data_IF_027512712666
#
_entry.id   IF_027512712666
#
_cell.length_a   1.000
_cell.length_b   1.000
_cell.length_c   1.000
_cell.angle_alpha   90.00
_cell.angle_beta   90.00
_cell.angle_gamma   90.00
#
_symmetry.space_group_name_H-M   'P 1'
#
loop_
_entity.id
_entity.type
_entity.pdbx_description
1 polymer ?
#
# COMPACT_ATOMS: atom_id res chain seq x y z
N UNK A 1 -20.83 58.49 -30.72
CA UNK A 1 -21.22 56.65 -31.19
C UNK A 1 -19.53 55.76 -30.84
N UNK A 2 -18.64 55.20 -30.40
CA UNK A 2 -17.58 54.62 -30.78
C UNK A 2 -18.10 53.71 -31.89
N UNK A 3 -17.00 53.50 -32.63
CA UNK A 3 -16.73 52.43 -33.21
C UNK A 3 -16.32 50.80 -33.20
N UNK A 4 -17.11 49.75 -34.09
CA UNK A 4 -16.62 48.45 -33.84
C UNK A 4 -15.42 47.89 -33.27
N UNK A 5 -15.26 47.00 -32.76
CA UNK A 5 -14.15 45.66 -32.15
C UNK A 5 -13.34 45.42 -33.57
N UNK A 6 -12.14 45.76 -34.00
CA UNK A 6 -11.16 45.08 -34.72
C UNK A 6 -10.60 43.71 -34.10
N UNK A 7 -10.81 42.57 -34.88
CA UNK A 7 -10.44 41.14 -33.94
C UNK A 7 -9.31 40.85 -34.64
N UNK A 8 -8.06 40.58 -34.29
CA UNK A 8 -6.75 40.14 -34.58
C UNK A 8 -6.65 38.72 -35.16
N UNK A 9 -6.30 38.84 -36.59
CA UNK A 9 -6.12 37.85 -37.18
C UNK A 9 -4.74 37.01 -37.15
N UNK A 10 -5.18 35.88 -36.57
CA UNK A 10 -4.02 35.16 -36.36
C UNK A 10 -3.37 34.27 -37.40
N UNK A 11 -2.34 34.63 -37.76
CA UNK A 11 -1.78 34.78 -39.08
C UNK A 11 -1.20 32.92 -38.77
N UNK A 12 -1.44 31.87 -39.51
CA UNK A 12 -1.17 30.49 -39.71
C UNK A 12 0.04 30.90 -40.37
N UNK A 13 1.17 29.95 -39.44
CA UNK A 13 3.05 30.38 -39.34
C UNK A 13 3.16 28.76 -39.21
N UNK A 14 3.24 27.52 -39.85
CA UNK A 14 4.36 26.69 -39.49
C UNK A 14 4.48 25.65 -40.65
N UNK A 15 5.22 26.39 -41.84
CA UNK A 15 5.52 25.40 -43.04
C UNK A 15 7.27 24.93 -42.18
N UNK A 16 6.98 23.44 -41.13
CA UNK A 16 8.37 23.02 -41.55
C UNK A 16 8.48 21.79 -41.96
N UNK A 17 9.86 21.29 -42.28
CA UNK A 17 9.73 20.49 -43.37
C UNK A 17 10.10 18.76 -42.56
N UNK A 18 9.56 17.87 -43.68
CA UNK A 18 10.18 16.56 -43.66
C UNK A 18 10.83 15.44 -42.40
N UNK A 19 9.85 14.15 -41.97
CA UNK A 19 11.01 13.64 -41.62
C UNK A 19 10.21 12.02 -42.67
N UNK A 20 11.65 11.16 -43.37
CA UNK A 20 11.63 9.75 -43.63
C UNK A 20 10.86 8.97 -43.29
N UNK A 21 10.26 7.84 -42.95
CA UNK A 21 10.16 6.74 -42.61
C UNK A 21 11.02 5.96 -42.88
N UNK A 22 12.22 5.35 -41.60
CA UNK A 22 12.58 4.22 -41.56
C UNK A 22 12.37 2.91 -41.54
N UNK A 23 13.04 1.99 -42.29
CA UNK A 23 11.83 0.46 -42.64
C UNK A 23 12.68 0.14 -41.50
N UNK A 24 11.77 -1.04 -40.61
CA UNK A 24 12.06 -2.37 -40.17
C UNK A 24 12.53 -2.43 -39.18
N UNK A 25 11.08 -2.69 -38.41
CA UNK A 25 11.30 -3.56 -36.94
C UNK A 25 9.91 -4.58 -36.93
N UNK A 26 10.79 -6.16 -37.54
CA UNK A 26 10.36 -6.99 -37.43
C UNK A 26 9.45 -7.61 -36.23
N UNK A 27 8.31 -7.60 -36.12
CA UNK A 27 7.52 -8.67 -35.30
C UNK A 27 8.02 -9.78 -35.17
N UNK A 28 8.34 -9.51 -33.40
CA UNK A 28 8.11 -11.25 -32.77
C UNK A 28 7.16 -12.44 -33.05
N UNK A 29 7.22 -13.50 -33.73
CA UNK A 29 6.24 -14.40 -34.04
C UNK A 29 5.65 -14.48 -32.52
N UNK A 30 4.32 -14.94 -31.91
CA UNK A 30 3.92 -15.60 -30.62
C UNK A 30 3.97 -17.26 -30.44
N UNK A 31 5.51 -16.99 -29.42
CA UNK A 31 5.08 -18.73 -29.23
C UNK A 31 3.67 -19.44 -28.50
N UNK A 32 3.57 -20.73 -29.15
CA UNK A 32 2.24 -21.22 -28.65
C UNK A 32 2.07 -21.86 -26.95
N UNK A 33 1.46 -21.42 -26.32
CA UNK A 33 0.82 -22.08 -24.80
C UNK A 33 0.96 -22.73 -25.07
N UNK A 34 1.75 -23.98 -24.17
CA UNK A 34 1.02 -25.15 -23.68
C UNK A 34 -0.11 -25.09 -23.07
N UNK A 35 -1.24 -25.64 -23.74
CA UNK A 35 -2.68 -25.71 -22.78
C UNK A 35 -2.21 -26.66 -21.53
N UNK A 36 -3.41 -26.14 -20.38
CA UNK A 36 -3.34 -26.53 -19.09
C UNK A 36 -4.10 -28.35 -19.41
N UNK A 37 -3.51 -29.46 -19.00
CA UNK A 37 -3.64 -30.20 -18.81
C UNK A 37 -5.08 -30.32 -17.53
N UNK A 38 -5.99 -31.10 -18.16
CA UNK A 38 -7.28 -32.09 -17.23
C UNK A 38 -7.03 -32.62 -16.35
N UNK A 39 -6.82 -31.99 -14.90
CA UNK A 39 -6.77 -33.16 -13.60
C UNK A 39 -8.09 -34.12 -13.86
N UNK A 40 -8.13 -35.20 -13.97
CA UNK A 40 -9.44 -36.07 -14.27
C UNK A 40 -9.41 -36.34 -12.36
N UNK A 41 -10.97 -36.11 -12.12
CA UNK A 41 -11.70 -37.02 -11.00
C UNK A 41 -12.42 -38.13 -11.61
N UNK A 42 -12.45 -39.25 -10.86
CA UNK A 42 -13.42 -39.37 -10.03
C UNK A 42 -13.31 -40.82 -9.01
N UNK A 43 -14.05 -40.45 -8.04
CA UNK A 43 -14.63 -41.88 -7.22
C UNK A 43 -13.88 -43.13 -6.83
N UNK A 44 -14.91 -43.77 -6.44
CA UNK A 44 -15.83 -44.02 -5.16
C UNK A 44 -15.41 -45.40 -4.46
N UNK A 45 -15.60 -45.79 -2.56
CA UNK A 45 -15.98 -47.18 -2.14
C UNK A 45 -14.84 -47.44 -1.33
N UNK A 46 -14.56 -47.99 -0.33
CA UNK A 46 -16.28 -48.67 0.54
C UNK A 46 -15.94 -49.39 2.04
N UNK A 47 -16.90 -49.63 2.11
CA UNK A 47 -16.88 -49.20 4.05
C UNK A 47 -16.19 -50.69 4.78
N UNK A 48 -16.20 -50.47 5.73
CA UNK A 48 -15.35 -51.63 7.08
C UNK A 48 -16.11 -51.44 8.54
N UNK A 49 -16.58 -52.67 8.39
CA UNK A 49 -17.59 -52.10 10.25
C UNK A 49 -16.71 -52.25 11.19
N UNK A 50 -16.96 -51.88 12.48
CA UNK A 50 -16.63 -52.20 13.73
C UNK A 50 -17.72 -51.95 14.73
N UNK A 51 -18.47 -52.53 14.87
CA UNK A 51 -19.24 -52.65 15.58
C UNK A 51 -18.82 -53.04 17.51
N UNK A 52 -19.84 -52.51 18.73
CA UNK A 52 -19.63 -52.75 20.30
C UNK A 52 -18.64 -51.68 20.73
N UNK A 53 -19.26 -50.35 21.16
CA UNK A 53 -18.29 -49.95 22.26
C UNK A 53 -19.37 -50.08 23.48
N UNK A 54 -19.64 -50.24 24.65
CA UNK A 54 -20.35 -50.27 25.77
C UNK A 54 -20.84 -49.07 26.10
N UNK A 55 -21.52 -47.96 26.80
CA UNK A 55 -21.98 -47.15 26.98
C UNK A 55 -21.48 -46.50 28.17
N UNK A 56 -21.58 -44.69 28.03
CA UNK A 56 -20.56 -44.60 29.77
C UNK A 56 -22.17 -44.35 30.11
N UNK A 57 -21.81 -44.20 31.41
CA UNK A 57 -22.40 -43.34 32.93
C UNK A 57 -22.64 -41.98 32.87
N UNK A 58 -23.67 -41.70 32.98
CA UNK A 58 -24.00 -40.07 33.50
C UNK A 58 -23.28 -39.11 33.97
N UNK A 59 -23.66 -37.79 33.11
CA UNK A 59 -22.95 -36.02 33.61
C UNK A 59 -22.88 -36.40 35.22
N UNK A 60 -21.40 -35.77 35.29
CA UNK A 60 -21.21 -35.12 36.32
C UNK A 60 -21.42 -33.53 35.78
N UNK A 61 -22.20 -32.19 35.94
CA UNK A 61 -21.94 -31.11 35.74
C UNK A 61 -20.98 -30.36 37.01
N UNK A 62 -19.81 -30.32 36.74
CA UNK A 62 -18.78 -29.46 37.06
C UNK A 62 -18.72 -28.38 36.11
N UNK A 63 -19.54 -27.32 36.90
CA UNK A 63 -19.31 -25.61 36.25
C UNK A 63 -18.58 -25.01 36.81
N UNK A 64 -17.00 -25.14 36.48
CA UNK A 64 -16.01 -24.82 37.01
C UNK A 64 -16.24 -23.07 36.17
N UNK A 65 -15.91 -22.30 36.64
CA UNK A 65 -16.24 -20.73 36.85
C UNK A 65 -15.39 -20.08 35.22
N UNK A 66 -16.28 -19.49 34.43
CA UNK A 66 -15.01 -19.52 33.37
C UNK A 66 -13.72 -18.70 33.44
N UNK A 67 -12.66 -18.94 33.53
CA UNK A 67 -11.61 -18.09 33.28
C UNK A 67 -11.39 -17.44 31.68
N UNK A 68 -11.99 -16.20 31.95
CA UNK A 68 -11.72 -15.62 30.37
C UNK A 68 -9.79 -15.71 30.18
N UNK A 69 -9.77 -16.79 29.46
CA UNK A 69 -8.60 -16.87 28.81
C UNK A 69 -8.51 -15.10 28.29
N UNK A 70 -7.54 -14.80 28.78
CA UNK A 70 -7.06 -13.23 28.25
C UNK A 70 -6.09 -13.66 27.18
N UNK A 71 -6.74 -13.19 26.19
CA UNK A 71 -6.13 -13.45 24.60
C UNK A 71 -4.71 -13.22 25.03
N UNK A 72 -3.41 -13.96 24.94
CA UNK A 72 -2.10 -13.74 24.70
C UNK A 72 -2.03 -12.03 24.55
N UNK A 73 -1.75 -10.92 25.47
CA UNK A 73 -1.47 -9.60 25.54
C UNK A 73 -0.22 -9.92 24.15
N UNK A 74 -0.38 -9.38 23.16
CA UNK A 74 0.32 -9.29 22.19
C UNK A 74 1.69 -8.48 22.69
N UNK A 75 2.73 -8.34 23.02
CA UNK A 75 3.75 -7.62 23.12
C UNK A 75 4.24 -7.14 22.14
N UNK A 76 3.97 -5.99 22.00
CA UNK A 76 3.83 -5.10 20.87
C UNK A 76 5.03 -4.71 20.07
N UNK A 77 5.84 -5.68 19.98
CA UNK A 77 7.24 -5.99 19.23
C UNK A 77 6.91 -4.38 18.49
N UNK A 78 8.13 -3.80 19.14
CA UNK A 78 8.25 -2.59 18.48
C UNK A 78 8.30 -2.68 16.59
N UNK A 79 7.77 -1.94 15.71
CA UNK A 79 8.08 -2.26 14.12
C UNK A 79 9.43 -2.37 13.93
N UNK A 80 10.05 -2.58 12.88
CA UNK A 80 11.49 -2.64 12.28
C UNK A 80 11.51 -1.92 11.61
N UNK A 81 12.51 -0.79 11.65
CA UNK A 81 12.07 0.36 11.10
C UNK A 81 13.84 0.17 10.07
N UNK A 82 12.96 0.29 8.96
CA UNK A 82 13.89 0.50 7.16
C UNK A 82 14.26 1.93 6.85
N UNK A 83 15.31 2.29 7.09
CA UNK A 83 15.48 3.88 5.91
C UNK A 83 16.23 3.72 5.03
N UNK A 84 15.66 4.06 3.35
CA UNK A 84 16.21 3.94 2.16
C UNK A 84 16.19 5.68 1.85
N UNK A 85 17.72 5.97 1.93
CA UNK A 85 18.20 7.29 1.66
C UNK A 85 17.65 7.91 0.50
N UNK A 86 17.09 9.06 0.44
CA UNK A 86 16.88 9.84 -0.59
C UNK A 86 17.13 11.12 -0.37
N UNK A 87 16.98 11.88 -1.58
CA UNK A 87 16.58 13.85 -1.28
C UNK A 87 15.22 13.77 -1.34
N UNK A 88 14.86 14.85 -0.37
CA UNK A 88 13.40 15.62 -0.54
C UNK A 88 12.75 15.12 -1.54
N UNK A 89 13.05 15.94 -2.69
CA UNK A 89 12.14 15.75 -3.91
C UNK A 89 12.51 14.19 -5.05
N UNK A 90 12.95 13.21 -4.30
CA UNK A 90 13.22 11.93 -4.89
C UNK A 90 12.62 10.91 -4.08
N UNK A 91 12.12 11.34 -2.43
CA UNK A 91 12.03 10.42 -1.33
C UNK A 91 10.42 9.69 -2.20
N UNK A 92 9.23 10.51 -2.37
CA UNK A 92 8.22 10.03 -3.16
C UNK A 92 8.42 8.51 -3.90
N UNK A 93 9.31 8.82 -5.06
CA UNK A 93 10.09 7.66 -6.18
C UNK A 93 10.27 7.00 -5.37
N UNK A 94 11.03 6.60 -4.72
CA UNK A 94 11.82 5.85 -3.83
C UNK A 94 10.64 4.71 -3.01
N UNK A 95 9.78 5.41 -2.28
CA UNK A 95 8.79 5.15 -1.34
C UNK A 95 7.84 4.83 -2.42
N UNK A 96 7.39 4.38 -3.63
CA UNK A 96 6.70 4.11 -5.12
C UNK A 96 7.28 2.86 -5.52
N UNK A 97 8.91 2.94 -5.26
CA UNK A 97 9.74 1.72 -5.66
C UNK A 97 10.02 0.73 -4.50
N UNK A 98 9.78 1.16 -3.06
CA UNK A 98 9.56 0.21 -1.96
C UNK A 98 8.68 -0.31 -1.63
N UNK A 99 7.32 0.46 -2.53
CA UNK A 99 6.47 -0.39 -2.87
C UNK A 99 5.73 -1.27 -3.56
N UNK A 100 6.76 -1.18 -4.96
CA UNK A 100 6.60 -1.77 -5.84
C UNK A 100 7.33 -3.50 -5.58
N UNK A 101 8.22 -3.42 -4.72
CA UNK A 101 9.25 -4.51 -4.45
C UNK A 101 8.47 -4.90 -3.40
N UNK A 102 7.72 -4.53 -2.74
CA UNK A 102 7.07 -5.20 -1.25
C UNK A 102 6.04 -6.47 -2.27
N UNK A 103 5.07 -5.35 -2.94
CA UNK A 103 4.21 -6.36 -3.67
C UNK A 103 4.69 -7.33 -4.73
N UNK A 104 5.63 -7.07 -5.27
CA UNK A 104 6.73 -7.92 -5.81
C UNK A 104 6.85 -9.06 -5.52
N UNK A 105 7.10 -9.00 -3.71
CA UNK A 105 8.00 -10.45 -2.81
C UNK A 105 6.70 -11.08 -2.25
N UNK A 106 5.48 -10.39 -2.89
CA UNK A 106 3.96 -10.93 -2.24
C UNK A 106 3.40 -10.82 -0.74
N UNK A 107 4.08 -9.00 -0.83
CA UNK A 107 2.81 -8.58 0.42
C UNK A 107 1.82 -8.18 -0.19
N UNK A 108 0.53 -8.24 0.52
CA UNK A 108 -0.93 -8.09 0.27
C UNK A 108 -0.96 -6.53 -0.26
N UNK A 109 -1.48 -6.18 -1.23
CA UNK A 109 -1.88 -4.73 -0.90
C UNK A 109 -2.45 -3.77 0.02
N UNK A 110 -3.40 -4.33 0.43
CA UNK A 110 -4.54 -4.18 1.56
C UNK A 110 -3.30 -4.00 3.04
N UNK A 111 -2.37 -4.94 2.94
CA UNK A 111 -1.28 -4.73 4.19
C UNK A 111 -0.24 -3.34 4.35
N UNK A 112 -0.23 -2.71 2.72
CA UNK A 112 0.32 -1.47 3.26
C UNK A 112 0.29 -0.29 3.01
N UNK A 113 0.51 0.59 3.88
CA UNK A 113 -0.20 2.44 4.04
C UNK A 113 1.19 2.89 3.68
N UNK A 114 0.91 4.15 2.52
CA UNK A 114 1.96 5.14 2.31
C UNK A 114 1.39 6.70 2.60
N UNK A 115 2.52 6.93 3.41
CA UNK A 115 2.18 8.62 4.20
C UNK A 115 3.19 9.24 3.48
N UNK A 116 3.09 10.56 2.99
CA UNK A 116 3.41 11.43 2.21
C UNK A 116 3.81 12.79 3.38
N UNK A 117 4.71 13.21 3.48
CA UNK A 117 5.00 14.44 4.55
C UNK A 117 4.88 15.70 3.58
N UNK A 118 5.17 15.90 2.82
CA UNK A 118 4.80 17.22 1.65
C UNK A 118 4.46 17.29 0.95
N UNK A 119 4.21 17.12 -0.37
CA UNK A 119 3.36 17.32 -1.23
C UNK A 119 1.71 15.56 -1.15
N UNK A 120 0.63 15.79 -0.95
CA UNK A 120 0.09 14.72 -1.46
C UNK A 120 0.12 14.02 -2.68
N UNK A 121 0.35 12.46 -2.17
CA UNK A 121 0.32 11.54 -3.47
C UNK A 121 -0.10 11.74 -4.73
N UNK A 122 -0.12 11.81 -5.87
CA UNK A 122 -0.86 11.88 -7.01
C UNK A 122 -2.38 11.34 -6.92
N UNK A 123 -2.00 9.95 -6.59
CA UNK A 123 -2.97 9.30 -6.29
C UNK A 123 -4.18 9.35 -5.53
N UNK A 124 -3.38 9.60 -4.65
CA UNK A 124 -4.64 10.24 -3.23
C UNK A 124 -5.45 11.43 -3.69
N UNK A 125 -4.67 12.34 -4.40
CA UNK A 125 -5.42 13.32 -5.00
C UNK A 125 -6.04 13.17 -5.86
N UNK A 126 -5.97 12.43 -6.49
CA UNK A 126 -7.12 11.98 -7.78
C UNK A 126 -8.43 10.93 -6.95
N UNK A 127 -8.16 10.28 -6.05
CA UNK A 127 -8.91 9.36 -5.72
C UNK A 127 -10.17 10.54 -4.66
N UNK A 128 -9.38 11.89 -3.82
CA UNK A 128 -9.76 12.47 -3.08
C UNK A 128 -10.91 13.55 -3.88
N UNK A 129 -10.69 13.88 -5.48
CA UNK A 129 -11.54 14.10 -6.50
C UNK A 129 -13.06 13.91 -6.57
N UNK A 130 -13.19 12.45 -6.56
CA UNK A 130 -14.31 11.95 -6.32
C UNK A 130 -15.17 12.04 -5.10
N UNK A 131 -14.24 11.92 -3.63
CA UNK A 131 -15.11 12.52 -2.61
C UNK A 131 -14.32 12.23 -1.46
N UNK A 132 -14.43 13.06 -0.47
CA UNK A 132 -13.78 12.53 0.92
C UNK A 132 -14.39 11.22 0.94
N UNK A 133 -15.25 11.02 1.10
CA UNK A 133 -16.39 9.62 2.04
C UNK A 133 -16.31 8.30 0.83
N UNK A 134 -15.55 8.66 -0.40
CA UNK A 134 -15.45 7.44 -1.32
C UNK A 134 -14.44 6.91 -0.91
N UNK A 135 -13.45 7.88 -0.83
CA UNK A 135 -11.71 7.68 -0.77
C UNK A 135 -11.64 7.24 0.75
N UNK A 136 -11.99 7.66 1.98
CA UNK A 136 -11.94 6.79 3.27
C UNK A 136 -12.54 5.27 2.94
N UNK A 137 -13.95 4.98 2.05
CA UNK A 137 -14.28 3.69 2.11
C UNK A 137 -13.17 3.21 1.53
N UNK A 138 -12.59 3.35 0.56
CA UNK A 138 -11.04 2.36 -0.44
C UNK A 138 -10.15 1.90 1.41
N UNK A 139 -9.56 2.67 1.79
CA UNK A 139 -9.46 2.33 3.28
C UNK A 139 -9.65 1.48 4.07
N UNK A 140 -11.19 1.44 4.12
CA UNK A 140 -11.80 0.79 4.92
C UNK A 140 -12.02 -0.73 4.65
N UNK A 141 -12.02 -0.79 3.35
CA UNK A 141 -12.46 -1.78 2.16
C UNK A 141 -10.95 -2.74 3.08
N UNK A 142 -10.06 -2.17 2.78
CA UNK A 142 -8.34 -2.44 2.82
C UNK A 142 -8.20 -3.81 1.48
N UNK A 143 -8.64 -3.25 0.53
CA UNK A 143 -8.49 -4.41 -0.98
C UNK A 143 -7.14 -3.87 -1.18
N UNK A 144 -6.53 -2.73 -1.48
CA UNK A 144 -5.47 -1.91 -2.43
C UNK A 144 -4.63 -1.36 -1.44
N UNK A 145 -3.31 -0.82 -1.79
CA UNK A 145 -2.34 0.21 -0.99
C UNK A 145 -3.00 1.26 -1.09
N UNK A 146 -3.09 2.21 0.02
CA UNK A 146 -3.65 2.94 0.42
C UNK A 146 -2.60 4.47 0.88
N UNK A 147 -2.62 5.09 0.31
CA UNK A 147 -1.74 6.52 0.04
C UNK A 147 -2.57 7.40 0.55
N UNK A 148 -2.11 8.49 2.14
CA UNK A 148 -2.49 9.58 2.99
C UNK A 148 -1.25 10.51 2.46
N UNK A 149 -1.62 11.35 2.85
CA UNK A 149 -0.86 12.92 3.83
C UNK A 149 -1.09 12.41 5.11
N UNK A 150 0.27 12.62 6.19
CA UNK A 150 0.93 12.42 7.11
C UNK A 150 0.20 13.30 8.38
N UNK A 151 -0.80 14.18 7.80
CA UNK A 151 -1.82 15.04 8.95
C UNK A 151 -3.11 13.91 8.89
N UNK A 152 -3.31 13.54 7.73
CA UNK A 152 -4.32 11.75 8.34
C UNK A 152 -3.72 10.80 8.56
N UNK A 153 -2.92 10.63 8.79
CA UNK A 153 -2.41 9.40 9.88
C UNK A 153 -2.64 9.20 11.37
N UNK A 154 -3.81 9.67 12.02
CA UNK A 154 -4.57 9.78 13.17
C UNK A 154 -5.99 9.03 12.84
N UNK A 155 -6.27 9.33 11.35
CA UNK A 155 -7.47 8.67 10.93
C UNK A 155 -6.87 7.13 10.41
N UNK A 156 -6.03 6.84 9.56
CA UNK A 156 -5.80 5.66 8.89
C UNK A 156 -5.75 4.72 10.08
N UNK A 157 -6.12 3.11 9.90
CA UNK A 157 -5.76 2.47 10.51
C UNK A 157 -4.76 1.54 10.69
N UNK A 158 -4.18 1.18 11.64
CA UNK A 158 -2.79 0.35 11.37
C UNK A 158 -2.60 -1.01 10.50
N UNK A 159 -1.57 -0.45 9.96
CA UNK A 159 -1.31 -1.64 8.52
C UNK A 159 0.04 -2.36 9.18
N UNK A 160 0.53 -4.14 8.63
CA UNK A 160 1.43 -4.37 8.80
C UNK A 160 3.05 -3.79 8.06
N UNK A 161 2.60 -2.86 7.25
CA UNK A 161 3.61 -2.27 6.56
C UNK A 161 3.42 -0.85 6.60
N UNK A 162 3.82 0.01 7.05
CA UNK A 162 4.19 1.73 6.90
C UNK A 162 5.18 2.17 6.24
N UNK A 163 4.80 2.55 4.78
CA UNK A 163 6.37 3.31 4.39
C UNK A 163 5.80 5.00 4.07
N UNK A 164 6.96 5.23 4.32
CA UNK A 164 6.77 7.33 4.68
C UNK A 164 7.40 8.14 3.44
N UNK A 165 7.39 8.74 3.18
CA UNK A 165 8.04 9.93 2.14
C UNK A 165 7.98 10.78 2.84
N UNK A 166 9.24 11.13 3.19
CA UNK A 166 10.28 12.75 3.27
C UNK A 166 9.99 13.47 2.64
N UNK A 167 9.53 13.73 1.60
CA UNK A 167 9.49 14.48 0.66
C UNK A 167 9.05 15.87 0.32
N UNK A 168 8.95 16.08 1.65
CA UNK A 168 9.17 17.81 2.20
C UNK A 168 8.45 18.19 3.56
N UNK A 169 7.98 19.31 3.44
CA UNK A 169 7.91 19.60 5.37
C UNK A 169 8.73 20.27 5.70
N UNK A 170 8.59 20.66 7.13
CA UNK A 170 9.38 20.94 8.63
C UNK A 170 9.95 20.13 9.24
N UNK A 171 10.70 19.53 10.06
CA UNK A 171 11.59 18.83 10.69
C UNK A 171 10.57 18.90 11.75
N UNK A 172 9.74 19.92 12.18
CA UNK A 172 8.82 19.47 13.17
C UNK A 172 7.33 18.69 12.18
N UNK A 173 6.85 18.46 11.13
CA UNK A 173 6.07 17.72 10.46
C UNK A 173 7.21 16.59 10.69
N UNK A 174 7.83 16.57 10.33
CA UNK A 174 8.50 14.63 10.31
C UNK A 174 8.91 14.10 11.86
N UNK A 175 9.20 15.34 12.66
CA UNK A 175 9.11 14.79 14.65
C UNK A 175 7.68 14.30 14.80
N UNK A 176 6.70 14.81 14.35
CA UNK A 176 5.14 14.66 14.67
C UNK A 176 4.64 13.82 13.83
N UNK A 177 4.84 13.75 12.80
CA UNK A 177 4.41 12.48 11.78
C UNK A 177 5.19 11.03 11.81
N UNK A 178 6.31 11.12 12.15
CA UNK A 178 7.15 9.57 12.26
C UNK A 178 6.85 8.63 13.19
N UNK A 179 6.55 9.68 14.41
CA UNK A 179 6.04 8.79 15.74
C UNK A 179 4.60 8.02 15.62
N UNK A 180 3.70 8.64 15.02
CA UNK A 180 2.67 8.67 14.21
C UNK A 180 2.54 7.00 13.34
N UNK A 181 3.39 7.50 12.31
CA UNK A 181 4.27 6.57 11.07
C UNK A 181 3.99 5.03 12.09
N UNK A 182 5.09 5.42 13.16
CA UNK A 182 5.27 4.14 13.79
C UNK A 182 4.46 3.50 14.59
N UNK A 183 3.90 4.09 15.20
CA UNK A 183 2.43 3.82 15.82
C UNK A 183 1.34 2.92 14.79
N UNK A 184 1.42 3.48 13.52
CA UNK A 184 0.80 2.45 12.55
C UNK A 184 1.04 1.30 11.69
N UNK A 185 2.46 0.94 11.97
CA UNK A 185 3.20 -0.03 11.43
C UNK A 185 2.94 -1.24 12.34
N UNK A 186 2.36 -2.06 12.30
CA UNK A 186 2.73 -3.65 12.64
C UNK A 186 3.86 -4.12 13.23
N UNK A 187 3.86 -4.24 12.14
CA UNK A 187 5.72 -5.12 11.43
C UNK A 187 6.77 -4.38 11.08
N UNK A 188 6.47 -3.38 10.12
CA UNK A 188 7.70 -2.69 9.33
C UNK A 188 7.42 -1.23 9.63
N UNK A 189 8.16 -0.65 9.42
CA UNK A 189 8.23 1.36 9.25
C UNK A 189 9.16 1.17 7.94
N UNK A 190 8.80 1.54 7.15
CA UNK A 190 10.02 2.05 5.60
C UNK A 190 10.11 3.63 5.60
N UNK A 191 11.00 4.12 5.95
CA UNK A 191 11.36 5.86 5.81
C UNK A 191 12.09 6.18 4.64
N UNK A 192 11.80 6.36 3.36
CA UNK A 192 12.22 7.13 2.55
C UNK A 192 12.51 8.70 2.82
N UNK A 193 14.02 9.07 2.60
CA UNK A 193 14.38 10.41 2.58
C UNK A 193 15.56 10.65 3.08
N UNK A 194 15.65 12.27 3.75
CA UNK A 194 17.30 12.20 4.29
C UNK A 194 17.68 11.36 5.26
N UNK A 195 18.52 10.53 5.65
CA UNK A 195 19.06 10.01 6.80
C UNK A 195 18.73 10.97 8.21
N UNK A 196 19.62 12.01 8.53
CA UNK A 196 19.68 12.99 9.22
C UNK A 196 18.53 13.66 9.93
N UNK A 197 17.57 14.18 8.90
CA UNK A 197 16.33 14.47 9.18
C UNK A 197 15.64 13.05 9.84
N UNK A 198 15.67 11.84 9.56
CA UNK A 198 14.91 11.17 9.96
C UNK A 198 15.59 11.03 11.28
N UNK A 199 16.65 10.33 11.59
CA UNK A 199 17.30 10.31 12.92
C UNK A 199 17.07 10.94 14.09
N UNK A 200 17.51 12.69 13.79
CA UNK A 200 16.77 13.86 14.61
C UNK A 200 15.60 13.44 14.65
N UNK A 201 14.27 13.06 14.01
CA UNK A 201 12.74 12.95 14.48
C UNK A 201 12.67 11.51 14.89
N UNK A 202 13.38 10.71 14.57
CA UNK A 202 12.93 9.29 15.54
C UNK A 202 14.00 9.32 17.08
N UNK A 203 14.64 10.54 17.33
CA UNK A 203 15.26 10.37 18.20
C UNK A 203 16.37 9.81 18.84
N UNK A 204 17.34 9.29 17.58
CA UNK A 204 18.25 8.65 17.41
C UNK A 204 19.32 9.66 17.37
N UNK A 205 19.84 10.08 18.05
CA UNK A 205 20.75 10.70 18.24
C UNK A 205 22.59 9.85 18.13
N UNK A 206 23.04 10.35 16.64
CA UNK A 206 24.51 9.82 16.61
C UNK A 206 25.54 10.60 17.31
#
# INVERSE_FOLDING_TARGET
MPLIPEEPQIHESAQGPRVTPATGRTAPTPRPVPGPRSAAAPRPGSPGPVAARPAPPAQRTNLSAGQPSAAPEKNRSQPQIQVIPAPAGGALDAADEAVDLLLDTGRAPGDVLVLTIGEQHPWAAHELSFGEAAYWALHDAGDDVFYADAAAADRASSRPVVVVALDGGTDDDAARALPLARAKAAALLIVCGDPKRINTALGVSV
#
